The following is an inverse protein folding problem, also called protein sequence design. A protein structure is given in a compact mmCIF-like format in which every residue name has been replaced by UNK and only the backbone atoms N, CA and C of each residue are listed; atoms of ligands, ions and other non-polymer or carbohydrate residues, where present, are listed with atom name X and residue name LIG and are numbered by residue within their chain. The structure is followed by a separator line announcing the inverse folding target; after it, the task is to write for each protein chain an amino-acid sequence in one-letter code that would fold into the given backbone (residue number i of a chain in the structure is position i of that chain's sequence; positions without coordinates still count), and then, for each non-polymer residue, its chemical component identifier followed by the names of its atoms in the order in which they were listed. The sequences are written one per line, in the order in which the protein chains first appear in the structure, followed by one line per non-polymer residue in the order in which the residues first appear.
data_IF_651304061876
#
_entry.id   IF_651304061876
#
_cell.length_a   1.000
_cell.length_b   1.000
_cell.length_c   1.000
_cell.angle_alpha   90.00
_cell.angle_beta   90.00
_cell.angle_gamma   90.00
#
_symmetry.space_group_name_H-M   'P 1'
#
loop_
_entity.id
_entity.type
_entity.pdbx_description
1 polymer ?
#
# COMPACT_ATOMS: atom_id res chain seq x y z
N UNK A 1 49.50 27.55 -7.02
CA UNK A 1 48.72 26.73 -7.21
C UNK A 1 47.67 26.67 -8.33
N UNK A 2 48.02 25.99 -9.58
CA UNK A 2 47.61 26.28 -10.85
C UNK A 2 45.81 25.91 -11.22
N UNK A 3 45.29 27.11 -11.92
CA UNK A 3 43.99 27.06 -12.01
C UNK A 3 43.43 25.79 -12.41
N UNK A 4 43.89 24.96 -13.03
CA UNK A 4 44.12 23.43 -13.53
C UNK A 4 43.54 22.53 -12.01
N UNK A 5 44.35 22.77 -11.08
CA UNK A 5 44.19 21.84 -9.98
C UNK A 5 42.98 21.99 -9.24
N UNK A 6 42.78 23.41 -8.73
CA UNK A 6 41.51 23.55 -8.19
C UNK A 6 40.26 23.06 -9.37
N UNK A 7 40.29 22.98 -10.39
CA UNK A 7 39.52 22.48 -11.40
C UNK A 7 38.93 21.00 -11.03
N UNK A 8 40.14 20.42 -11.05
CA UNK A 8 40.34 19.20 -10.46
C UNK A 8 39.93 18.63 -9.39
N UNK A 9 39.92 19.30 -8.41
CA UNK A 9 39.42 18.98 -7.10
C UNK A 9 37.87 19.30 -6.55
N UNK A 10 37.41 20.08 -8.29
CA UNK A 10 35.96 20.18 -7.60
C UNK A 10 35.04 19.18 -8.33
N UNK A 11 35.56 18.58 -9.47
CA UNK A 11 34.46 17.48 -9.95
C UNK A 11 34.36 16.63 -9.29
N UNK A 12 35.73 16.24 -7.93
CA UNK A 12 35.45 14.57 -7.66
C UNK A 12 34.91 15.03 -6.29
N UNK A 13 34.20 16.15 -5.93
CA UNK A 13 33.24 16.40 -4.66
C UNK A 13 31.75 16.02 -4.70
N UNK A 14 31.47 16.20 -6.39
CA UNK A 14 30.10 15.49 -6.45
C UNK A 14 29.25 14.35 -6.88
N UNK A 15 30.26 13.35 -6.60
CA UNK A 15 29.39 11.95 -5.81
C UNK A 15 28.68 11.88 -4.89
N UNK A 16 27.33 12.28 -4.99
CA UNK A 16 26.88 12.14 -4.16
C UNK A 16 25.68 10.79 -4.41
N UNK A 17 26.63 9.95 -3.32
CA UNK A 17 26.23 8.76 -2.92
C UNK A 17 24.55 8.76 -2.70
N UNK A 18 24.22 8.96 -3.57
CA UNK A 18 22.67 8.19 -3.86
C UNK A 18 22.08 6.33 -2.44
N UNK A 19 22.50 7.19 -1.11
CA UNK A 19 21.83 6.07 -0.20
C UNK A 19 20.53 5.42 -0.86
N UNK A 20 20.87 4.47 -1.59
CA UNK A 20 18.98 3.69 -1.90
C UNK A 20 19.13 3.01 -0.42
N UNK A 21 17.84 4.05 -0.31
CA UNK A 21 17.11 2.69 1.53
C UNK A 21 16.84 1.82 1.01
N UNK A 22 17.48 0.23 0.81
CA UNK A 22 16.59 -0.43 0.21
C UNK A 22 15.33 -1.23 1.54
N UNK A 23 13.95 -0.79 0.97
CA UNK A 23 13.04 -0.83 1.75
C UNK A 23 13.25 -2.68 2.17
N UNK A 24 13.62 -2.69 3.69
CA UNK A 24 13.96 -4.25 3.64
C UNK A 24 12.13 -5.22 3.46
N UNK A 25 11.53 -5.02 2.63
CA UNK A 25 10.42 -6.03 2.75
C UNK A 25 10.35 -7.17 2.96
N UNK A 26 9.70 -7.91 3.71
CA UNK A 26 9.77 -9.23 4.35
C UNK A 26 8.80 -9.87 4.61
N UNK A 27 7.95 -10.83 3.87
CA UNK A 27 7.27 -11.68 4.21
C UNK A 27 7.45 -12.41 5.40
N UNK A 28 6.21 -11.96 6.39
CA UNK A 28 5.97 -13.01 7.73
C UNK A 28 5.23 -14.15 7.57
N UNK A 29 3.94 -14.64 6.87
CA UNK A 29 3.38 -15.53 6.66
C UNK A 29 2.26 -15.72 5.76
N UNK A 30 1.80 -16.59 5.51
CA UNK A 30 0.85 -16.92 4.53
C UNK A 30 -0.53 -17.90 5.34
N UNK A 31 -1.67 -17.09 5.13
CA UNK A 31 -2.62 -17.64 5.65
C UNK A 31 -3.70 -17.63 4.86
N UNK A 32 -4.26 -18.88 4.44
CA UNK A 32 -4.92 -19.01 3.59
C UNK A 32 -5.17 -17.94 2.27
N UNK A 33 -6.11 -17.24 1.72
CA UNK A 33 -5.67 -15.88 0.61
C UNK A 33 -5.39 -14.79 1.55
N UNK A 34 -4.59 -14.68 2.42
CA UNK A 34 -3.89 -13.69 2.85
C UNK A 34 -2.55 -13.82 2.88
N UNK A 35 -1.67 -13.08 2.65
CA UNK A 35 -0.21 -12.92 3.09
C UNK A 35 0.19 -11.86 3.76
N UNK A 36 1.03 -11.71 4.92
CA UNK A 36 1.50 -10.98 5.75
C UNK A 36 2.73 -10.46 5.61
N UNK A 37 3.31 -8.96 5.45
CA UNK A 37 4.20 -8.44 5.40
C UNK A 37 4.60 -7.16 6.61
N UNK A 38 6.35 -7.55 6.54
CA UNK A 38 6.71 -6.18 7.49
C UNK A 38 7.80 -5.84 6.50
N UNK A 39 8.09 -4.05 6.22
CA UNK A 39 8.79 -3.17 5.68
C UNK A 39 9.33 -2.25 6.98
N UNK A 40 10.69 -2.31 6.78
CA UNK A 40 11.35 -1.14 7.48
C UNK A 40 11.70 0.23 6.43
N UNK A 41 11.27 1.23 6.86
CA UNK A 41 11.53 2.02 6.22
C UNK A 41 12.07 3.52 7.08
N UNK A 42 13.47 4.06 6.39
CA UNK A 42 13.57 4.76 7.77
C UNK A 42 13.57 4.84 9.00
N UNK A 43 13.89 3.72 9.28
CA UNK A 43 13.67 3.21 10.48
C UNK A 43 12.54 2.96 11.20
N UNK A 44 11.06 3.54 10.34
CA UNK A 44 9.83 2.79 10.97
C UNK A 44 9.39 1.56 10.43
N UNK A 45 8.76 0.87 11.47
CA UNK A 45 8.42 -0.26 10.42
C UNK A 45 7.30 -0.53 10.46
N UNK A 46 6.52 -1.07 9.22
CA UNK A 46 5.46 -0.92 8.83
C UNK A 46 4.76 -2.32 8.73
N UNK A 47 3.56 -2.56 9.01
CA UNK A 47 3.46 -3.91 8.66
C UNK A 47 1.54 -4.24 7.88
N UNK A 48 1.73 -4.70 7.58
CA UNK A 48 0.57 -4.80 6.46
C UNK A 48 0.10 -6.62 6.08
N UNK A 49 -1.19 -6.97 5.82
CA UNK A 49 -1.71 -7.93 5.51
C UNK A 49 -2.70 -7.69 4.03
N UNK A 50 -2.01 -8.68 2.63
CA UNK A 50 -2.69 -8.53 1.44
C UNK A 50 -3.35 -9.46 1.10
N UNK A 51 -4.50 -9.18 0.50
CA UNK A 51 -5.44 -10.48 -0.52
C UNK A 51 -5.32 -10.06 -1.54
N UNK A 52 -5.05 -11.15 -2.72
CA UNK A 52 -5.86 -11.06 -3.81
C UNK A 52 -6.68 -11.32 -4.60
N UNK A 53 -7.49 -11.05 -5.24
CA UNK A 53 -9.11 -11.58 -5.91
C UNK A 53 -8.88 -12.96 -6.28
N UNK A 54 -9.73 -13.39 -6.02
CA UNK A 54 -9.97 -14.60 -6.73
C UNK A 54 -10.49 -14.80 -8.16
N UNK A 55 -11.79 -13.22 -8.02
CA UNK A 55 -12.39 -12.88 -9.50
C UNK A 55 -12.34 -11.51 -9.22
N UNK A 56 -11.99 -11.33 -10.89
CA UNK A 56 -12.09 -9.90 -11.40
C UNK A 56 -12.71 -10.26 -12.37
N UNK A 57 -13.26 -8.58 -12.70
CA UNK A 57 -14.52 -8.44 -13.44
C UNK A 57 -14.04 -7.10 -14.08
N UNK A 58 -13.70 -6.64 -15.26
CA UNK A 58 -14.08 -7.42 -16.29
C UNK A 58 -12.96 -8.41 -16.85
N UNK A 59 -13.19 -9.42 -17.32
CA UNK A 59 -11.61 -10.67 -17.25
C UNK A 59 -11.24 -10.36 -18.21
N UNK A 60 -11.42 -9.95 -19.62
CA UNK A 60 -10.51 -9.06 -20.77
C UNK A 60 -10.16 -7.96 -20.40
N UNK A 61 -9.83 -6.88 -19.47
CA UNK A 61 -9.79 -6.08 -19.03
C UNK A 61 -7.65 -6.15 -18.91
N UNK A 62 -6.58 -5.86 -19.33
CA UNK A 62 -5.42 -5.62 -19.49
C UNK A 62 -5.26 -4.53 -17.95
N UNK A 63 -4.91 -5.19 -16.90
CA UNK A 63 -4.21 -4.04 -15.48
C UNK A 63 -3.37 -5.01 -14.50
N UNK A 64 -3.16 -3.88 -14.12
CA UNK A 64 -2.00 -4.62 -12.78
C UNK A 64 -2.79 -5.33 -11.85
N UNK A 65 -2.32 -6.29 -10.57
CA UNK A 65 -2.84 -6.75 -9.94
C UNK A 65 -3.48 -6.21 -8.80
N UNK A 66 -4.87 -6.68 -9.15
CA UNK A 66 -5.58 -5.71 -7.59
C UNK A 66 -5.80 -6.57 -6.77
N UNK A 67 -5.38 -5.75 -5.08
CA UNK A 67 -4.99 -6.25 -4.17
C UNK A 67 -5.83 -5.48 -2.63
N UNK A 68 -6.11 -6.28 -1.81
CA UNK A 68 -6.24 -4.94 -0.84
C UNK A 68 -5.96 -5.59 0.77
N UNK A 69 -5.35 -4.23 1.30
CA UNK A 69 -4.17 -4.32 2.41
C UNK A 69 -5.04 -3.98 3.49
N UNK A 70 -4.64 -4.62 4.91
CA UNK A 70 -4.93 -3.73 6.00
C UNK A 70 -3.57 -3.63 6.33
N UNK A 71 -3.13 -2.13 6.92
CA UNK A 71 -1.84 -1.39 7.01
C UNK A 71 -2.00 -1.26 8.47
N UNK A 72 -0.79 -1.19 9.05
CA UNK A 72 -1.06 -1.00 10.66
C UNK A 72 0.86 -0.25 10.76
N UNK A 73 0.75 1.01 10.85
CA UNK A 73 1.80 2.00 11.14
C UNK A 73 1.75 2.39 12.23
N UNK A 74 2.66 2.24 13.36
CA UNK A 74 2.27 2.86 14.60
C UNK A 74 3.30 3.92 14.88
N UNK A 75 4.10 4.94 14.24
CA UNK A 75 4.50 5.48 14.42
C UNK A 75 3.56 6.74 13.66
N UNK A 76 2.74 6.74 13.32
CA UNK A 76 1.61 7.19 12.21
C UNK A 76 0.05 7.41 13.10
N UNK A 77 0.15 6.80 14.59
CA UNK A 77 -1.15 6.20 14.72
C UNK A 77 -2.07 5.65 14.26
N UNK A 78 -1.54 5.35 13.16
CA UNK A 78 -2.15 4.27 12.41
C UNK A 78 -2.90 2.71 12.63
N UNK A 79 -3.43 2.21 13.11
CA UNK A 79 -3.82 0.69 13.06
C UNK A 79 -4.77 0.28 12.50
N UNK A 80 -5.56 0.20 11.56
CA UNK A 80 -6.53 -0.54 10.99
C UNK A 80 -6.17 0.10 9.64
N UNK A 81 -5.62 0.36 8.99
CA UNK A 81 -5.62 1.30 7.30
C UNK A 81 -6.35 0.45 6.84
N UNK A 82 -7.49 0.21 6.32
CA UNK A 82 -8.05 -0.58 4.76
C UNK A 82 -8.17 0.35 4.16
N UNK A 83 -6.73 -0.59 2.10
CA UNK A 83 -7.00 0.21 1.03
C UNK A 83 -7.23 -0.69 -0.10
N UNK A 84 -7.88 -0.88 -0.89
CA UNK A 84 -7.20 -1.66 -2.31
C UNK A 84 -7.19 -0.66 -3.82
N UNK A 85 -6.56 -1.21 -4.52
CA UNK A 85 -6.09 -1.32 -5.36
C UNK A 85 -6.50 -2.32 -6.60
N UNK A 86 -7.24 -1.83 -7.72
CA UNK A 86 -7.58 -2.89 -8.73
C UNK A 86 -6.25 -2.43 -10.00
N UNK A 87 -5.87 -2.38 -9.85
CA UNK A 87 -4.46 -2.30 -10.95
C UNK A 87 -4.93 -1.20 -11.82
N UNK A 88 -5.53 0.00 -11.80
CA UNK A 88 -5.58 1.58 -12.55
C UNK A 88 -5.94 2.34 -11.89
N UNK A 89 -5.97 3.16 -12.23
CA UNK A 89 -6.13 4.81 -11.92
C UNK A 89 -7.76 4.87 -11.69
N UNK A 90 -7.89 5.06 -10.20
CA UNK A 90 -9.91 5.73 -10.29
C UNK A 90 -9.71 6.92 -11.52
N UNK A 91 -11.36 6.62 -11.99
CA UNK A 91 -12.04 8.09 -12.52
C UNK A 91 -12.19 8.96 -11.42
N UNK A 92 -11.66 10.24 -11.63
CA UNK A 92 -11.92 11.38 -10.14
C UNK A 92 -13.35 11.48 -9.86
N UNK A 93 -13.82 11.52 -8.49
CA UNK A 93 -15.23 11.50 -7.76
C UNK A 93 -16.09 9.87 -8.25
N UNK A 94 -15.31 8.81 -8.93
CA UNK A 94 -16.27 8.05 -8.87
C UNK A 94 -16.52 7.02 -7.96
N UNK A 95 -17.50 6.59 -7.40
CA UNK A 95 -17.73 5.94 -6.04
C UNK A 95 -17.30 4.67 -6.33
N UNK A 96 -16.83 4.77 -5.08
CA UNK A 96 -15.95 3.31 -4.52
C UNK A 96 -16.63 2.57 -3.64
N UNK A 97 -16.98 1.12 -3.11
CA UNK A 97 -17.31 0.52 -2.28
C UNK A 97 -17.21 -0.86 -2.23
N UNK A 98 -16.77 -1.13 -0.86
CA UNK A 98 -16.71 -2.47 -0.20
C UNK A 98 -17.80 -3.17 0.37
N UNK A 99 -18.02 -3.88 -0.20
CA UNK A 99 -19.72 -5.14 0.06
C UNK A 99 -19.32 -6.36 0.54
N UNK A 100 -19.84 -7.09 1.52
CA UNK A 100 -20.11 -7.69 2.36
C UNK A 100 -21.16 -8.32 2.59
N UNK A 101 -22.16 -9.16 2.12
CA UNK A 101 -23.57 -9.37 2.44
C UNK A 101 -24.53 -8.29 2.24
N UNK A 102 -25.06 -7.91 2.86
CA UNK A 102 -26.18 -6.95 3.08
C UNK A 102 -25.46 -5.33 3.55
N UNK A 103 -24.10 -5.50 3.66
CA UNK A 103 -23.34 -4.35 4.40
C UNK A 103 -22.33 -3.62 2.85
N UNK A 104 -22.39 -2.25 2.95
CA UNK A 104 -20.83 -1.68 2.17
C UNK A 104 -20.96 -0.49 2.98
N UNK A 105 -19.26 -0.03 2.00
CA UNK A 105 -18.67 0.77 3.35
C UNK A 105 -18.44 1.42 1.65
N UNK A 106 -18.46 2.39 1.80
CA UNK A 106 -17.60 3.68 1.11
C UNK A 106 -16.21 4.05 1.31
N UNK A 107 -15.59 4.01 -0.12
CA UNK A 107 -14.20 4.03 0.00
C UNK A 107 -13.57 5.63 -0.52
N UNK A 108 -13.27 6.25 -0.20
CA UNK A 108 -12.34 7.56 -1.06
C UNK A 108 -11.25 6.97 -1.89
N UNK A 109 -11.20 7.54 -3.21
CA UNK A 109 -10.67 7.09 -4.10
C UNK A 109 -9.67 8.31 -4.34
N UNK A 110 -8.13 8.41 -4.58
CA UNK A 110 -7.16 8.88 -4.82
C UNK A 110 -5.76 8.42 -5.79
N UNK A 111 -5.84 8.91 -7.08
CA UNK A 111 -4.95 7.56 -8.10
C UNK A 111 -5.17 6.01 -8.21
N UNK A 112 -4.42 5.35 -7.69
CA UNK A 112 -4.94 3.95 -7.66
C UNK A 112 -5.32 2.91 -6.98
N UNK A 113 -5.39 3.87 -5.52
CA UNK A 113 -6.11 3.21 -4.57
C UNK A 113 -7.24 4.14 -4.27
N UNK A 114 -8.25 3.53 -2.99
CA UNK A 114 -9.77 3.67 -2.34
C UNK A 114 -8.98 3.82 -0.90
N UNK A 115 -9.44 3.89 -0.07
CA UNK A 115 -9.46 3.91 1.54
C UNK A 115 -10.89 4.16 2.22
N UNK A 116 -11.08 3.47 3.38
CA UNK A 116 -11.79 3.72 4.14
C UNK A 116 -11.98 4.74 4.57
N UNK A 117 -12.97 5.80 4.73
CA UNK A 117 -12.37 7.11 5.36
C UNK A 117 -12.31 7.16 6.97
N UNK A 118 -13.69 6.33 7.42
CA UNK A 118 -13.89 6.11 8.55
C UNK A 118 -13.55 5.44 9.53
N UNK A 119 -13.03 5.35 10.63
CA UNK A 119 -12.49 4.69 11.18
C UNK A 119 -13.45 3.79 12.22
N UNK A 120 -14.17 3.99 12.49
CA UNK A 120 -15.91 3.35 12.90
C UNK A 120 -15.92 2.26 11.71
N UNK A 121 -15.82 2.32 10.44
CA UNK A 121 -16.44 1.57 9.37
C UNK A 121 -15.34 0.65 8.93
N UNK A 122 -13.93 1.00 9.38
CA UNK A 122 -12.78 0.37 9.47
C UNK A 122 -12.70 -0.84 10.38
N UNK A 123 -12.87 -0.94 11.12
CA UNK A 123 -12.99 -1.16 12.52
C UNK A 123 -14.45 -2.48 12.21
N UNK A 124 -15.51 -2.09 11.54
CA UNK A 124 -16.59 -2.57 10.88
C UNK A 124 -16.72 -3.97 9.58
N UNK A 125 -15.76 -3.27 8.95
CA UNK A 125 -14.82 -4.06 7.97
C UNK A 125 -14.38 -5.06 8.52
N UNK A 126 -13.87 -4.81 9.32
CA UNK A 126 -12.92 -5.96 9.43
C UNK A 126 -13.25 -6.75 10.17
N UNK A 127 -13.86 -6.13 11.59
CA UNK A 127 -14.74 -7.47 11.75
C UNK A 127 -15.94 -7.94 11.50
N UNK A 128 -16.33 -7.66 9.96
CA UNK A 128 -17.02 -8.31 8.98
C UNK A 128 -16.40 -9.43 8.01
N UNK A 129 -15.27 -9.03 7.69
CA UNK A 129 -14.21 -10.05 6.83
C UNK A 129 -13.55 -11.15 8.02
N UNK A 130 -13.76 -10.48 9.04
CA UNK A 130 -12.75 -12.01 9.89
C UNK A 130 -14.42 -13.28 9.89
N UNK A 131 -15.50 -12.61 10.07
CA UNK A 131 -16.58 -13.26 10.19
C UNK A 131 -17.34 -13.78 9.07
N UNK A 132 -16.75 -13.56 7.94
CA UNK A 132 -17.15 -13.77 6.56
C UNK A 132 -16.37 -15.24 6.18
N UNK A 133 -17.28 -16.35 5.87
CA UNK A 133 -16.65 -17.10 5.38
C UNK A 133 -16.32 -17.48 4.04
N UNK A 134 -16.61 -16.39 3.09
CA UNK A 134 -15.82 -16.01 1.74
C UNK A 134 -16.54 -14.87 1.45
#
# INVERSE_FOLDING_TARGET
MSLKNIILIIIFSLTSSFLNAEENLKKVGKFKDWESFTVSQEGTKICFAQSIPIIRAPKKLKRDPSRLFVSFRPSENIKNEISVTNGYEFKLKAPVAAKSGKKSFDLFSKGRFAWVVDNEDEIKLISTMKKASR
#
